data_IF_580912091394
#
_entry.id   IF_580912091394
#
_cell.length_a   1.000
_cell.length_b   1.000
_cell.length_c   1.000
_cell.angle_alpha   90.00
_cell.angle_beta   90.00
_cell.angle_gamma   90.00
#
_symmetry.space_group_name_H-M   'P 1'
#
loop_
_entity.id
_entity.type
_entity.pdbx_description
1 polymer ?
#
# COMPACT_ATOMS: atom_id res chain seq x y z
N UNK A 1 -10.68 -2.13 -7.78
CA UNK A 1 -10.75 -2.41 -6.34
C UNK A 1 -11.98 -2.00 -5.36
N UNK A 2 -12.53 -2.84 -4.80
CA UNK A 2 -13.09 -2.49 -3.42
C UNK A 2 -12.50 -2.83 -2.32
N UNK A 3 -13.29 -2.26 -0.87
CA UNK A 3 -13.21 -2.06 0.29
C UNK A 3 -12.55 -3.80 0.89
N UNK A 4 -12.90 -5.10 0.80
CA UNK A 4 -12.76 -5.81 1.19
C UNK A 4 -11.74 -6.53 0.31
N UNK A 5 -10.99 -6.10 -0.97
CA UNK A 5 -10.16 -6.80 -1.72
C UNK A 5 -8.95 -5.66 -1.11
N UNK A 6 -8.85 -4.42 -0.56
CA UNK A 6 -7.88 -4.28 0.20
C UNK A 6 -7.71 -4.40 1.55
N UNK A 7 -8.98 -4.76 2.41
CA UNK A 7 -8.69 -5.63 3.35
C UNK A 7 -7.92 -6.97 3.52
N UNK A 8 -8.19 -7.90 2.34
CA UNK A 8 -7.53 -8.84 2.28
C UNK A 8 -6.58 -9.18 1.21
N UNK A 9 -5.98 -8.13 0.95
CA UNK A 9 -4.52 -7.62 0.25
C UNK A 9 -3.24 -7.15 1.44
N UNK A 10 -4.38 -6.36 2.16
CA UNK A 10 -3.71 -6.01 3.75
C UNK A 10 -3.34 -7.48 4.63
N UNK A 11 -4.49 -8.38 4.80
CA UNK A 11 -4.43 -9.61 5.26
C UNK A 11 -2.94 -10.52 4.68
N UNK A 12 -2.96 -10.37 3.72
CA UNK A 12 -1.92 -11.25 3.00
C UNK A 12 -0.45 -10.52 3.19
N UNK A 13 -0.68 -9.09 3.01
CA UNK A 13 1.16 -8.44 3.20
C UNK A 13 1.65 -8.61 4.46
N UNK A 14 0.47 -8.47 5.72
CA UNK A 14 0.66 -9.48 6.83
C UNK A 14 0.97 -10.37 7.51
N UNK A 15 0.82 -11.06 6.24
CA UNK A 15 1.05 -13.17 6.34
C UNK A 15 2.37 -13.27 5.86
N UNK A 16 2.93 -12.70 4.42
CA UNK A 16 4.50 -12.61 4.20
C UNK A 16 5.81 -12.35 4.56
N UNK A 17 5.32 -11.27 5.63
CA UNK A 17 6.03 -10.93 6.47
C UNK A 17 5.52 -9.96 8.09
N UNK A 18 6.49 -8.78 8.12
CA UNK A 18 6.29 -8.47 9.58
C UNK A 18 4.66 -8.13 10.22
N UNK A 19 4.34 -8.51 11.15
CA UNK A 19 2.66 -8.17 11.71
C UNK A 19 2.49 -6.89 12.06
N UNK A 20 2.05 -5.93 11.65
CA UNK A 20 1.70 -4.35 12.29
C UNK A 20 -0.09 -4.04 12.20
N UNK A 21 -0.74 -4.55 13.87
CA UNK A 21 -2.13 -4.84 13.54
C UNK A 21 -2.65 -3.12 13.53
N UNK A 22 -2.02 -2.42 13.75
CA UNK A 22 -2.67 -1.34 14.39
C UNK A 22 -2.97 -0.43 12.83
N UNK A 23 -1.86 -1.30 11.21
CA UNK A 23 -2.20 -1.00 10.16
C UNK A 23 -3.07 -1.62 9.49
N UNK A 24 -3.28 -2.61 9.68
CA UNK A 24 -4.87 -3.29 9.48
C UNK A 24 -6.05 -2.52 9.44
N UNK A 25 -6.06 -1.75 11.81
CA UNK A 25 -7.14 -0.89 11.94
C UNK A 25 -7.17 0.23 10.76
N UNK A 26 -5.89 0.84 10.50
CA UNK A 26 -6.15 2.27 9.66
C UNK A 26 -6.53 1.94 8.03
N UNK A 27 -6.54 0.28 7.73
CA UNK A 27 -7.35 0.12 6.43
C UNK A 27 -8.29 0.21 6.66
N UNK A 28 -8.74 -0.76 7.73
CA UNK A 28 -10.90 -0.76 7.53
C UNK A 28 -11.28 0.52 7.59
N UNK A 29 -10.62 1.43 8.40
CA UNK A 29 -11.44 2.86 8.71
C UNK A 29 -11.37 3.89 7.05
N UNK A 30 -11.06 3.09 6.08
CA UNK A 30 -11.31 3.65 4.72
C UNK A 30 -12.81 3.68 4.16
N UNK A 31 -13.16 4.54 3.79
CA UNK A 31 -15.00 4.30 2.93
C UNK A 31 -14.49 3.34 1.75
N UNK A 32 -15.35 2.80 1.52
CA UNK A 32 -15.72 1.82 0.23
C UNK A 32 -15.54 3.05 -1.25
N UNK A 33 -16.43 4.27 -0.73
CA UNK A 33 -16.22 5.23 -2.02
C UNK A 33 -14.84 5.40 -1.80
N UNK A 34 -14.01 5.71 -0.60
CA UNK A 34 -12.74 6.48 -1.05
C UNK A 34 -11.86 5.28 -1.81
N UNK A 35 -11.90 4.22 -1.41
CA UNK A 35 -10.98 2.62 -1.74
C UNK A 35 -10.74 2.72 -3.88
N UNK A 36 -12.47 2.73 -3.86
CA UNK A 36 -12.59 2.98 -5.13
C UNK A 36 -12.36 4.16 -5.93
N UNK A 37 -12.01 5.12 -5.21
CA UNK A 37 -11.99 6.35 -6.01
C UNK A 37 -10.65 6.45 -5.97
N UNK A 38 -9.26 6.40 -5.24
CA UNK A 38 -8.14 6.23 -5.22
C UNK A 38 -7.26 5.18 -5.95
N UNK A 39 -7.83 3.82 -5.71
CA UNK A 39 -7.25 3.03 -6.43
C UNK A 39 -7.61 3.01 -8.14
N UNK A 40 -8.64 3.65 -8.67
CA UNK A 40 -9.16 4.27 -9.98
C UNK A 40 -8.38 5.40 -10.79
N UNK A 41 -7.78 6.13 -9.59
CA UNK A 41 -7.07 7.63 -9.67
C UNK A 41 -5.69 6.39 -9.67
N UNK A 42 -5.30 6.29 -9.11
CA UNK A 42 -3.97 5.32 -9.29
C UNK A 42 -3.65 4.52 -10.26
N UNK A 43 -4.68 3.43 -10.46
CA UNK A 43 -4.37 2.78 -12.01
C UNK A 43 -4.27 3.34 -13.20
N UNK A 44 -5.09 4.41 -13.47
CA UNK A 44 -5.24 4.94 -14.69
C UNK A 44 -3.88 6.34 -14.77
N UNK A 45 -3.08 6.00 -13.57
CA UNK A 45 -1.59 6.78 -14.26
C UNK A 45 -0.28 5.95 -14.65
N UNK A 46 -0.49 4.33 -14.52
CA UNK A 46 -0.08 3.36 -14.90
C UNK A 46 0.34 3.95 -16.33
N UNK A 47 1.66 3.37 -16.94
CA UNK A 47 2.92 2.82 -16.48
C UNK A 47 3.63 3.64 -15.56
N UNK A 48 3.06 5.32 -15.14
CA UNK A 48 3.74 5.79 -14.49
C UNK A 48 3.67 5.82 -12.43
N UNK A 49 4.49 4.56 -11.93
CA UNK A 49 4.50 4.21 -10.92
C UNK A 49 4.57 5.47 -9.85
N UNK A 50 5.41 6.43 -9.95
CA UNK A 50 5.52 7.76 -9.21
C UNK A 50 3.82 8.07 -8.75
N UNK A 51 3.35 8.26 -9.80
CA UNK A 51 2.35 8.84 -9.70
C UNK A 51 1.01 8.19 -8.75
N UNK A 52 1.19 6.95 -9.35
CA UNK A 52 0.08 5.98 -8.99
C UNK A 52 0.40 5.48 -7.38
N UNK A 53 1.45 5.22 -6.99
CA UNK A 53 1.98 5.48 -5.34
C UNK A 53 1.51 6.51 -4.80
N UNK A 54 1.76 8.09 -5.44
CA UNK A 54 1.13 9.35 -4.98
C UNK A 54 -0.62 9.27 -4.66
N UNK A 55 -1.15 8.38 -5.80
CA UNK A 55 -2.46 8.41 -5.54
C UNK A 55 -2.74 7.52 -4.71
N UNK A 56 -2.26 6.44 -4.37
CA UNK A 56 -2.41 5.39 -3.41
C UNK A 56 -2.47 5.35 -2.04
N UNK A 57 -0.89 6.78 -1.50
CA UNK A 57 -0.79 7.20 -0.48
C UNK A 57 -2.16 8.19 0.26
N UNK A 58 -2.72 8.68 -0.37
CA UNK A 58 -4.32 9.23 0.27
C UNK A 58 -5.19 8.09 0.80
N UNK A 59 -5.09 6.69 0.64
CA UNK A 59 -5.33 5.85 1.82
C UNK A 59 -5.26 5.73 2.94
N UNK A 60 -5.64 5.25 4.11
CA UNK A 60 -5.17 5.40 5.50
C UNK A 60 -4.63 3.87 5.62
N UNK A 61 -3.70 3.75 6.01
CA UNK A 61 -2.75 2.21 6.09
C UNK A 61 -2.06 1.89 4.87
N UNK A 62 -2.24 2.86 3.65
CA UNK A 62 -1.29 2.79 2.84
C UNK A 62 0.32 3.39 2.47
N UNK A 63 1.33 2.95 3.33
CA UNK A 63 2.56 3.23 3.06
C UNK A 63 3.08 2.72 1.27
N UNK A 64 4.51 2.93 1.23
CA UNK A 64 5.05 2.60 0.18
C UNK A 64 4.71 1.16 0.21
N UNK A 65 5.24 0.21 1.18
CA UNK A 65 5.30 -1.15 0.94
C UNK A 65 3.27 -1.92 0.94
N UNK A 66 2.51 -1.17 1.30
CA UNK A 66 1.60 -1.44 0.69
C UNK A 66 0.95 -0.95 -0.26
N UNK A 67 1.10 0.20 -1.10
CA UNK A 67 1.19 0.78 -2.57
C UNK A 67 1.67 -0.18 -3.51
N UNK A 68 2.94 -0.39 -3.33
CA UNK A 68 3.54 -1.68 -4.22
C UNK A 68 2.85 -2.73 -4.07
N UNK A 69 2.39 -3.44 -2.94
CA UNK A 69 1.73 -4.60 -2.84
C UNK A 69 0.20 -4.23 -3.91
N UNK A 70 -0.46 -3.03 -4.11
CA UNK A 70 -1.21 -2.70 -4.98
C UNK A 70 -1.16 -2.43 -5.95
N UNK A 71 0.01 -2.39 -5.87
CA UNK A 71 0.63 -1.84 -8.11
C UNK A 71 0.99 -3.68 -8.38
N UNK A 72 1.64 -4.40 -7.75
CA UNK A 72 1.84 -5.74 -8.18
C UNK A 72 0.62 -6.42 -8.11
N UNK A 73 -0.45 -6.49 -7.63
CA UNK A 73 -1.96 -7.23 -7.57
C UNK A 73 -2.68 -6.64 -9.00
N UNK A 74 -2.46 -5.49 -9.17
CA UNK A 74 -3.05 -4.61 -10.60
C UNK A 74 -2.57 -4.54 -11.61
N UNK A 75 -0.85 -4.80 -11.73
CA UNK A 75 -0.05 -4.61 -12.99
C UNK A 75 1.24 -5.52 -12.59
N UNK A 76 0.95 -6.83 -12.26
CA UNK A 76 2.56 -7.68 -12.14
C UNK A 76 3.58 -7.01 -12.87
N UNK A 77 3.04 -7.24 -14.48
CA UNK A 77 4.13 -6.66 -15.35
C UNK A 77 4.95 -5.20 -15.64
N UNK A 78 4.34 -4.99 -14.24
CA UNK A 78 5.06 -3.70 -14.52
C UNK A 78 5.75 -3.12 -13.00
N UNK A 79 4.54 -3.34 -12.43
CA UNK A 79 5.44 -3.48 -10.61
C UNK A 79 5.92 -4.59 -9.85
N UNK A 80 6.98 -4.78 -9.18
CA UNK A 80 7.09 -5.83 -8.26
C UNK A 80 6.52 -5.23 -6.75
N UNK A 81 6.22 -6.26 -5.69
CA UNK A 81 6.33 -5.97 -4.74
C UNK A 81 7.18 -5.35 -3.89
N UNK A 82 7.50 -4.42 -3.16
CA UNK A 82 8.44 -4.13 -2.20
C UNK A 82 8.47 -4.80 -1.01
N UNK A 83 9.26 -5.66 -1.18
CA UNK A 83 8.98 -6.93 0.30
C UNK A 83 10.58 -7.07 0.86
N UNK A 84 10.46 -7.18 2.21
CA UNK A 84 11.60 -6.45 2.99
C UNK A 84 13.35 -7.71 2.74
N UNK A 85 12.62 -8.88 2.18
CA UNK A 85 13.28 -10.35 1.72
C UNK A 85 13.96 -9.62 0.39
N UNK A 86 12.95 -8.65 -0.40
CA UNK A 86 13.77 -8.75 -1.69
C UNK A 86 14.75 -7.44 -1.85
N UNK A 87 14.85 -6.47 -0.50
CA UNK A 87 15.37 -5.41 -0.31
C UNK A 87 16.60 -5.90 0.21
N UNK A 88 16.69 -6.85 1.20
CA UNK A 88 17.97 -7.67 1.82
C UNK A 88 18.72 -8.33 0.54
N UNK A 89 18.26 -8.96 -0.48
CA UNK A 89 18.74 -9.54 -1.62
C UNK A 89 19.40 -8.86 -2.67
N UNK A 90 19.12 -7.47 -2.93
CA UNK A 90 20.30 -6.59 -3.18
C UNK A 90 21.05 -5.68 -3.09
N UNK A 91 22.36 -6.01 -2.80
CA UNK A 91 23.64 -5.21 -2.27
C UNK A 91 23.57 -3.69 -2.63
N UNK A 92 23.15 -3.23 -3.80
CA UNK A 92 22.99 -2.07 -4.22
C UNK A 92 21.67 -1.16 -3.29
N UNK A 93 21.23 -1.94 -3.00
CA UNK A 93 19.60 -0.75 -1.96
C UNK A 93 19.81 -1.11 -0.13
N UNK A 94 19.95 0.00 0.58
CA UNK A 94 19.63 0.13 1.46
C UNK A 94 18.74 0.05 2.26
N UNK A 95 18.38 -1.76 2.92
CA UNK A 95 17.24 -2.07 3.18
C UNK A 95 16.14 -1.62 4.29
N UNK A 96 16.78 -0.86 5.01
CA UNK A 96 15.80 0.11 5.68
C UNK A 96 14.52 1.08 5.33
N UNK A 97 15.04 1.69 3.83
CA UNK A 97 14.13 3.06 3.56
C UNK A 97 13.16 2.42 2.44
N UNK A 98 12.08 2.17 3.48
CA UNK A 98 10.81 2.14 2.71
C UNK A 98 10.22 3.62 2.00
N UNK A 99 11.02 4.45 1.09
CA UNK A 99 10.81 5.63 1.05
C UNK A 99 10.32 5.33 -1.13
N UNK A 100 9.49 6.20 -1.40
CA UNK A 100 9.19 6.42 -2.48
C UNK A 100 9.82 6.37 -3.88
N UNK A 101 10.98 7.09 -3.41
CA UNK A 101 12.32 7.20 -4.39
C UNK A 101 12.84 5.90 -4.08
N UNK A 102 12.88 4.89 -3.04
CA UNK A 102 13.90 4.09 -2.94
C UNK A 102 13.26 2.43 -3.86
N UNK A 103 11.37 2.88 -3.70
CA UNK A 103 10.87 1.92 -4.46
C UNK A 103 10.77 2.09 -6.18
N UNK A 104 11.33 3.43 -6.45
CA UNK A 104 11.46 3.50 -8.11
C UNK A 104 12.67 3.12 -8.64
N UNK A 105 14.00 3.12 -7.35
CA UNK A 105 15.41 2.42 -7.35
C UNK A 105 15.04 0.86 -8.01
N UNK A 106 14.27 -0.26 -6.55
CA UNK A 106 13.80 -1.27 -6.78
C UNK A 106 13.00 -1.53 -7.92
N UNK A 107 12.36 -1.12 -8.44
CA UNK A 107 11.60 -1.29 -9.74
C UNK A 107 12.31 -0.93 -11.04
N UNK A 108 13.72 -0.56 -10.99
CA UNK A 108 14.17 -0.03 -11.89
C UNK A 108 15.49 -1.27 -11.59
N UNK A 109 15.90 -1.66 -10.91
CA UNK A 109 16.65 -2.91 -10.61
C UNK A 109 16.05 -4.42 -10.98
N UNK A 110 15.18 -4.80 -11.04
CA UNK A 110 14.17 -5.72 -10.94
C UNK A 110 13.38 -6.12 -12.30
N UNK A 111 13.36 -4.70 -13.00
CA UNK A 111 13.48 -4.70 -14.61
C UNK A 111 14.70 -4.65 -14.98
N UNK A 112 15.78 -4.65 -14.73
CA UNK A 112 16.89 -5.06 -15.09
C UNK A 112 17.08 -6.52 -15.26
N UNK A 113 16.85 -7.02 -14.33
CA UNK A 113 17.08 -8.13 -13.78
C UNK A 113 15.81 -9.64 -14.85
N UNK A 114 14.67 -9.13 -14.64
CA UNK A 114 13.72 -9.21 -15.28
C UNK A 114 14.10 -8.94 -17.01
N UNK A 115 14.30 -8.14 -17.80
CA UNK A 115 14.89 -8.05 -19.08
C UNK A 115 16.17 -9.43 -19.38
N UNK A 116 16.64 -9.04 -18.43
CA UNK A 116 18.27 -10.25 -18.12
C UNK A 116 17.53 -11.69 -18.52
N UNK A 117 16.40 -12.22 -17.55
CA UNK A 117 16.04 -13.31 -17.53
C UNK A 117 15.55 -13.66 -18.74
N UNK A 118 14.83 -13.01 -18.79
CA UNK A 118 13.80 -12.86 -20.46
C UNK A 118 14.86 -13.11 -21.91
N UNK A 119 15.80 -12.88 -21.86
CA UNK A 119 17.12 -12.58 -22.68
C UNK A 119 17.74 -14.31 -22.74
N UNK A 120 17.78 -14.90 -21.58
CA UNK A 120 18.86 -15.89 -21.39
C UNK A 120 17.64 -16.98 -21.36
N UNK A 121 16.28 -17.09 -21.02
CA UNK A 121 15.05 -17.78 -21.38
C UNK A 121 14.87 -18.18 -23.03
N UNK A 122 15.95 -17.15 -24.00
CA UNK A 122 15.46 -17.49 -25.49
C UNK A 122 14.58 -17.88 -26.24
N UNK A 123 12.88 -17.69 -25.54
CA UNK A 123 11.38 -17.73 -25.83
C UNK A 123 11.18 -19.16 -25.16
N UNK A 124 11.77 -19.75 -24.14
CA UNK A 124 11.34 -20.97 -24.04
C UNK A 124 10.47 -20.88 -22.47
N UNK A 125 9.14 -21.09 -22.33
CA UNK A 125 8.20 -21.23 -21.30
C UNK A 125 7.83 -19.66 -20.81
N UNK A 126 7.44 -19.46 -20.08
CA UNK A 126 6.24 -18.39 -19.41
C UNK A 126 7.77 -16.95 -19.54
N UNK A 127 7.24 -15.97 -20.03
CA UNK A 127 7.86 -14.56 -19.54
C UNK A 127 7.97 -14.31 -18.39
N UNK A 128 9.13 -13.69 -18.08
CA UNK A 128 9.52 -13.49 -16.51
C UNK A 128 8.45 -11.87 -16.77
N UNK A 129 8.06 -11.51 -15.30
CA UNK A 129 7.46 -10.51 -15.16
C UNK A 129 8.05 -9.79 -14.40
N UNK A 130 8.04 -8.28 -13.31
CA UNK A 130 8.64 -7.51 -12.05
C UNK A 130 8.14 -8.56 -11.04
N UNK A 131 7.02 -8.80 -10.55
CA UNK A 131 6.18 -9.56 -9.54
C UNK A 131 6.61 -10.91 -9.44
N UNK A 132 6.95 -11.71 -10.71
CA UNK A 132 7.20 -13.02 -11.02
C UNK A 132 8.73 -12.90 -10.48
N UNK A 133 9.68 -11.93 -10.64
CA UNK A 133 11.16 -11.33 -9.97
C UNK A 133 10.80 -11.64 -8.62
N UNK A 134 10.27 -11.06 -7.84
CA UNK A 134 10.09 -10.97 -6.38
C UNK A 134 9.77 -12.20 -6.10
N UNK A 135 8.71 -12.25 -6.39
CA UNK A 135 8.25 -13.58 -5.89
C UNK A 135 9.27 -15.00 -5.77
N UNK A 136 10.03 -14.75 -6.94
CA UNK A 136 11.26 -16.26 -6.73
C UNK A 136 12.56 -15.54 -5.77
N UNK A 137 13.26 -13.99 -5.60
CA UNK A 137 13.76 -14.42 -4.95
C UNK A 137 12.90 -14.11 -3.62
N UNK A 138 11.79 -13.75 -3.08
CA UNK A 138 10.96 -13.97 -2.06
C UNK A 138 10.61 -15.50 -1.56
N UNK A 139 10.86 -16.30 -2.27
CA UNK A 139 10.55 -17.72 -2.19
C UNK A 139 12.17 -18.35 -1.90
N UNK A 140 13.39 -18.52 -2.56
CA UNK A 140 14.53 -18.57 -2.38
C UNK A 140 15.12 -17.93 -0.75
N UNK A 141 14.65 -16.81 -0.64
CA UNK A 141 15.10 -16.16 1.43
C UNK A 141 13.79 -17.52 2.21
N UNK A 142 12.49 -17.56 2.06
CA UNK A 142 11.77 -18.68 2.80
C UNK A 142 12.22 -20.09 2.96
N UNK A 143 12.66 -20.39 1.36
CA UNK A 143 13.24 -21.56 1.47
C UNK A 143 14.65 -21.73 2.05
N UNK A 144 15.49 -20.60 1.91
CA UNK A 144 16.61 -20.65 2.79
C UNK A 144 16.50 -20.74 4.08
N UNK A 145 15.96 -20.39 5.00
CA UNK A 145 15.07 -20.21 6.20
C UNK A 145 14.15 -21.61 6.71
N UNK A 146 13.88 -22.27 5.57
CA UNK A 146 12.45 -23.46 6.09
C UNK A 146 13.20 -24.39 5.72
N UNK A 147 13.92 -24.38 4.33
CA UNK A 147 14.55 -26.21 4.34
C UNK A 147 15.83 -25.58 3.21
N UNK A 148 16.93 -25.44 4.45
CA UNK A 148 18.29 -24.79 3.47
C UNK A 148 18.87 -26.16 2.52
N UNK A 149 18.39 -27.06 2.91
CA UNK A 149 18.87 -28.21 2.11
C UNK A 149 18.24 -28.80 0.90
N UNK A 150 16.95 -27.66 0.31
CA UNK A 150 16.51 -28.23 -0.72
C UNK A 150 17.87 -27.20 -1.99
N UNK A 151 18.39 -26.03 -1.27
CA UNK A 151 19.57 -25.46 -1.80
C UNK A 151 20.84 -25.66 -2.18
N UNK A 152 21.14 -27.05 -1.50
CA UNK A 152 22.01 -27.57 -1.68
C UNK A 152 23.35 -26.93 -0.14
N UNK A 153 22.72 -26.08 1.12
CA UNK A 153 23.52 -26.03 1.83
C UNK A 153 23.16 -26.73 2.79
N UNK A 154 24.10 -27.19 3.62
CA UNK A 154 23.83 -28.25 4.42
C UNK A 154 23.36 -27.64 5.62
N UNK A 155 22.99 -28.62 6.46
CA UNK A 155 21.99 -27.92 7.94
C UNK A 155 22.68 -27.30 9.11
N UNK A 156 23.14 -25.86 8.80
CA UNK A 156 24.09 -25.25 9.80
C UNK A 156 23.14 -25.55 11.31
N UNK A 157 23.96 -25.86 12.23
CA UNK A 157 23.22 -25.87 13.55
C UNK A 157 23.48 -24.98 14.46
N UNK A 158 22.76 -23.71 13.97
CA UNK A 158 21.88 -22.13 14.18
C UNK A 158 21.34 -22.79 15.50
N UNK A 159 21.70 -22.46 16.94
CA UNK A 159 20.77 -22.30 18.24
C UNK A 159 19.62 -21.89 17.87
N UNK A 160 18.69 -21.81 18.37
CA UNK A 160 17.26 -20.75 18.43
C UNK A 160 17.38 -19.81 19.28
N UNK A 161 17.67 -18.59 18.77
CA UNK A 161 17.41 -17.23 19.33
C UNK A 161 16.12 -17.24 20.08
N UNK A 162 15.71 -17.55 21.62
CA UNK A 162 14.55 -17.65 22.15
C UNK A 162 14.85 -15.93 22.87
N UNK A 163 14.00 -15.33 22.68
CA UNK A 163 14.14 -13.77 23.39
C UNK A 163 12.99 -14.27 24.29
N UNK A 164 13.61 -14.85 25.67
CA UNK A 164 12.91 -15.26 26.68
C UNK A 164 13.63 -14.70 28.00
N UNK A 165 12.68 -13.92 28.80
CA UNK A 165 13.39 -13.39 29.98
C UNK A 165 13.42 -14.44 31.06
N UNK A 166 14.71 -15.08 31.40
CA UNK A 166 14.45 -15.67 32.54
C UNK A 166 14.23 -15.53 34.24
N UNK A 167 13.21 -16.02 34.54
CA UNK A 167 12.25 -15.88 35.76
C UNK A 167 13.25 -17.00 36.55
N UNK A 168 14.15 -16.56 37.73
CA UNK A 168 14.76 -17.51 38.41
C UNK A 168 13.86 -18.46 39.23
N UNK A 169 14.29 -19.74 39.69
CA UNK A 169 14.04 -20.69 40.12
C UNK A 169 14.66 -21.53 40.64
N UNK A 170 15.64 -21.37 42.08
CA UNK A 170 15.78 -22.36 42.98
C UNK A 170 16.41 -23.08 42.89
N UNK A 171 16.70 -23.77 44.38
CA UNK A 171 17.53 -24.78 44.35
C UNK A 171 19.38 -24.82 44.05
N UNK A 172 20.27 -25.21 44.71
CA UNK A 172 20.19 -25.64 46.39
C UNK A 172 22.15 -25.21 46.80
N UNK A 173 22.31 -25.05 47.98
CA UNK A 173 22.32 -25.73 49.13
C UNK A 173 22.16 -25.62 50.67
N UNK A 174 22.89 -26.66 51.34
CA UNK A 174 22.43 -26.79 52.65
C UNK A 174 23.70 -25.93 53.22
N UNK A 175 23.96 -24.83 54.80
CA UNK A 175 23.46 -26.21 55.71
C UNK A 175 23.05 -25.26 57.31
N UNK A 176 22.80 -25.90 58.38
CA UNK A 176 21.67 -25.44 59.20
C UNK A 176 22.36 -25.06 60.47
N UNK A 177 21.94 -25.04 61.79
CA UNK A 177 20.45 -24.34 62.56
C UNK A 177 21.13 -23.45 63.50
N UNK A 178 20.06 -23.00 64.03
CA UNK A 178 19.32 -22.99 65.30
C UNK A 178 17.81 -21.99 66.06
N UNK A 179 17.44 -23.14 66.93
CA UNK A 179 17.04 -22.33 68.42
C UNK A 179 15.51 -21.11 67.97
N UNK A 180 14.25 -21.45 67.93
CA UNK A 180 13.47 -21.11 68.93
C UNK A 180 12.40 -19.67 68.50
N UNK A 181 11.21 -19.32 68.04
CA UNK A 181 10.54 -20.12 68.74
C UNK A 181 9.01 -19.11 69.12
N UNK A 182 7.88 -19.80 69.01
CA UNK A 182 6.72 -19.56 69.87
C UNK A 182 5.84 -18.12 69.83
N UNK A 183 4.82 -18.35 68.37
CA UNK A 183 3.94 -18.13 68.73
C UNK A 183 2.60 -16.92 68.94
N UNK A 184 1.42 -16.61 68.76
CA UNK A 184 0.10 -16.06 69.32
C UNK A 184 0.18 -14.85 68.84
N UNK A 185 -1.35 -14.57 67.84
CA UNK A 185 -2.24 -13.80 67.83
C UNK A 185 -2.01 -12.17 68.86
N UNK A 186 -2.89 -11.30 68.52
CA UNK A 186 -3.28 -9.93 68.97
C UNK A 186 -2.84 -9.10 67.62
N UNK A 187 -4.31 -8.30 67.30
CA UNK A 187 -5.19 -7.53 67.39
C UNK A 187 -5.09 -5.67 68.04
N UNK A 188 -5.74 -5.04 67.09
CA UNK A 188 -6.25 -3.56 67.28
C UNK A 188 -5.05 -2.82 67.37
N UNK A 189 -5.33 -1.79 66.24
CA UNK A 189 -6.01 -0.34 66.67
C UNK A 189 -5.76 0.52 65.63
N UNK A 190 -6.86 1.63 66.08
CA UNK A 190 -6.71 3.27 65.50
C UNK A 190 -5.69 4.09 65.04
N UNK A 191 -5.56 5.36 63.80
CA UNK A 191 -6.13 5.93 63.89
C UNK A 191 -6.63 6.09 62.80
N UNK A 192 -7.99 7.03 61.94
CA UNK A 192 -8.24 8.25 62.00
C UNK A 192 -7.25 9.74 62.27
N UNK A 193 -6.83 10.84 61.73
CA UNK A 193 -8.48 11.57 60.93
C UNK A 193 -8.22 12.85 60.06
N UNK A 194 -9.01 13.43 59.85
CA UNK A 194 -9.32 15.06 59.36
C UNK A 194 -8.40 15.45 58.10
N UNK A 195 -9.11 16.54 57.56
CA UNK A 195 -10.33 16.82 57.49
C UNK A 195 -11.33 18.26 56.65
N UNK A 196 -11.99 17.92 55.46
CA UNK A 196 -12.50 19.65 54.88
C UNK A 196 -11.42 19.67 53.59
N UNK A 197 -11.93 21.14 52.49
CA UNK A 197 -13.60 21.26 52.64
C UNK A 197 -14.10 20.95 50.96
N UNK A 198 -15.47 21.11 50.89
CA UNK A 198 -16.53 21.43 50.14
C UNK A 198 -16.63 23.90 50.09
N UNK A 199 -16.98 23.70 48.74
CA UNK A 199 -17.90 25.41 48.53
C UNK A 199 -18.45 25.28 47.42
N UNK A 200 -20.04 25.18 47.41
CA UNK A 200 -21.09 25.37 46.55
C UNK A 200 -20.62 26.87 46.12
N UNK A 201 -21.60 27.52 44.96
CA UNK A 201 -22.79 27.14 43.94
C UNK A 201 -22.29 27.51 42.74
N UNK A 202 -23.32 28.22 41.61
CA UNK A 202 -24.11 28.57 41.99
C UNK A 202 -25.00 28.61 40.33
N UNK A 203 -26.22 29.35 40.04
CA UNK A 203 -27.10 29.60 38.89
C UNK A 203 -26.34 30.75 38.12
N UNK A 204 -27.17 30.77 36.93
CA UNK A 204 -28.47 30.51 36.23
C UNK A 204 -28.67 30.78 35.28
N UNK A 205 -30.06 31.10 33.81
CA UNK A 205 -29.93 30.99 32.61
C UNK A 205 -29.90 31.68 31.69
N UNK A 206 -30.21 31.47 30.35
CA UNK A 206 -31.01 31.99 29.46
C UNK A 206 -31.13 33.10 28.78
N UNK A 207 -31.02 33.09 27.24
CA UNK A 207 -31.70 34.25 26.26
C UNK A 207 -31.38 35.25 25.89
N UNK A 208 -31.80 35.54 24.28
CA UNK A 208 -32.18 36.37 24.02
C UNK A 208 -31.08 37.25 22.89
N UNK A 209 -31.96 37.61 21.33
CA UNK A 209 -31.25 38.93 20.96
C UNK A 209 -32.27 39.25 19.80
N UNK A 210 -32.35 40.40 19.00
CA UNK A 210 -31.36 41.58 18.98
C UNK A 210 -31.57 42.73 20.06
N UNK A 211 -31.56 44.26 19.23
CA UNK A 211 -31.33 44.42 17.86
C UNK A 211 -29.80 45.30 17.41
N UNK A 212 -29.91 45.82 16.42
CA UNK A 212 -28.82 46.85 15.95
C UNK A 212 -29.52 48.46 16.18
N UNK A 213 -29.26 50.10 15.82
CA UNK A 213 -28.43 50.13 14.48
C UNK A 213 -27.43 50.93 14.33
N UNK A 214 -27.09 51.93 13.14
CA UNK A 214 -26.50 53.08 12.63
C UNK A 214 -24.97 52.64 12.16
N UNK A 215 -25.12 53.65 10.68
CA UNK A 215 -24.11 53.85 9.94
C UNK A 215 -23.61 55.27 9.38
N UNK A 216 -22.75 55.97 9.23
CA UNK A 216 -22.41 55.18 7.46
C UNK A 216 -20.94 55.41 7.29
N UNK A 217 -20.65 55.43 6.06
CA UNK A 217 -20.21 56.72 4.86
C UNK A 217 -20.25 55.72 3.66
N UNK A 218 -20.27 56.70 2.45
CA UNK A 218 -20.66 56.24 1.36
C UNK A 218 -19.51 56.33 0.31
N UNK A 219 -19.16 55.05 -0.64
CA UNK A 219 -19.55 55.68 -2.35
C UNK A 219 -20.10 55.30 -3.34
N UNK A 220 -20.85 55.44 -4.19
CA UNK A 220 -21.19 54.88 -5.46
C UNK A 220 -20.26 54.62 -6.56
N UNK A 221 -20.74 54.19 -7.81
CA UNK A 221 -21.76 54.15 -8.74
C UNK A 221 -21.20 53.27 -10.21
N UNK A 222 -21.42 52.57 -10.89
CA UNK A 222 -22.81 51.81 -11.66
C UNK A 222 -22.48 51.81 -12.98
N UNK A 223 -23.24 50.90 -13.93
CA UNK A 223 -24.98 50.25 -13.61
C UNK A 223 -24.88 49.30 -14.96
N UNK A 224 -25.76 48.48 -14.88
CA UNK A 224 -26.61 47.49 -15.85
C UNK A 224 -26.30 48.07 -17.55
N UNK A 225 -26.23 46.91 -18.26
CA UNK A 225 -27.82 46.45 -18.71
C UNK A 225 -27.70 45.22 -19.32
N UNK A 226 -28.97 44.59 -19.45
CA UNK A 226 -29.33 43.15 -20.32
C UNK A 226 -30.74 43.90 -20.93
N UNK A 227 -30.97 43.37 -22.02
CA UNK A 227 -31.30 41.85 -22.31
C UNK A 227 -31.38 41.59 -23.79
N UNK A 228 -31.57 40.44 -24.35
CA UNK A 228 -32.39 39.46 -24.95
C UNK A 228 -33.05 39.55 -26.07
N UNK A 229 -32.43 39.03 -27.46
CA UNK A 229 -33.45 39.07 -28.30
C UNK A 229 -33.06 37.64 -29.65
N UNK A 230 -33.84 36.75 -29.75
CA UNK A 230 -34.38 36.24 -31.20
C UNK A 230 -33.41 35.69 -32.09
N UNK A 231 -33.37 34.15 -32.50
CA UNK A 231 -33.30 33.55 -33.54
C UNK A 231 -34.09 34.14 -34.70
N UNK A 232 -34.13 33.63 -36.37
CA UNK A 232 -33.17 32.43 -36.83
C UNK A 232 -32.40 32.67 -37.97
N UNK A 233 -31.83 31.50 -38.58
CA UNK A 233 -31.83 30.79 -39.88
C UNK A 233 -31.32 31.38 -40.74
N UNK A 234 -30.95 30.25 -42.26
CA UNK A 234 -30.64 30.05 -43.55
C UNK A 234 -29.51 31.57 -44.26
N UNK A 235 -29.16 31.57 -45.35
CA UNK A 235 -28.64 30.81 -46.55
C UNK A 235 -27.25 31.13 -47.07
N UNK A 236 -26.49 30.81 -48.31
CA UNK A 236 -26.74 29.65 -49.48
C UNK A 236 -25.65 29.58 -49.79
N UNK A 237 -24.83 28.62 -50.63
CA UNK A 237 -24.31 28.86 -51.94
C UNK A 237 -22.57 28.67 -51.78
N UNK A 238 -21.91 28.45 -52.44
CA UNK A 238 -21.44 27.86 -53.07
C UNK A 238 -19.70 26.43 -53.00
N UNK A 239 -19.33 25.20 -53.79
CA UNK A 239 -19.67 24.98 -54.81
C UNK A 239 -18.26 25.31 -56.04
N UNK A 240 -17.71 24.71 -56.76
CA UNK A 240 -17.84 23.19 -57.28
C UNK A 240 -15.79 22.08 -57.21
N UNK A 241 -16.38 20.89 -57.32
CA UNK A 241 -15.74 20.20 -58.23
C UNK A 241 -14.37 20.66 -58.90
N UNK A 242 -13.64 19.50 -58.74
CA UNK A 242 -13.48 17.85 -59.84
C UNK A 242 -12.33 17.08 -59.50
N UNK A 243 -12.60 15.65 -59.21
CA UNK A 243 -12.97 14.85 -59.89
C UNK A 243 -13.40 13.22 -59.88
N UNK A 244 -14.26 12.62 -60.10
CA UNK A 244 -13.87 11.40 -60.00
C UNK A 244 -13.00 10.20 -60.92
N UNK A 245 -13.20 8.79 -60.74
CA UNK A 245 -12.79 7.96 -61.12
C UNK A 245 -12.23 6.55 -60.49
N UNK A 246 -13.07 5.36 -61.40
CA UNK A 246 -13.52 3.65 -60.65
C UNK A 246 -12.62 2.94 -61.91
N UNK A 247 -12.20 1.60 -62.01
CA UNK A 247 -13.04 0.51 -60.83
C UNK A 247 -11.84 -0.61 -60.76
N UNK A 248 -11.81 -1.94 -60.37
CA UNK A 248 -13.19 -2.51 -59.73
C UNK A 248 -12.80 -3.74 -58.85
N UNK A 249 -13.16 -3.51 -57.69
CA UNK A 249 -13.27 -5.25 -57.28
C UNK A 249 -12.49 -6.41 -56.59
N UNK A 250 -12.82 -7.51 -56.20
CA UNK A 250 -11.62 -8.22 -54.91
C UNK A 250 -11.42 -9.77 -55.35
N UNK A 251 -10.66 -10.20 -54.83
CA UNK A 251 -10.91 -12.01 -54.69
C UNK A 251 -9.71 -12.01 -53.50
N UNK A 252 -9.52 -13.33 -52.68
CA UNK A 252 -8.43 -13.87 -52.40
C UNK A 252 -8.16 -15.48 -52.15
N UNK A 253 -7.85 -16.31 -51.59
CA UNK A 253 -6.14 -16.53 -52.13
C UNK A 253 -6.87 -18.26 -52.43
N UNK A 254 -5.37 -18.75 -52.71
CA UNK A 254 -5.60 -20.46 -53.07
C UNK A 254 -4.38 -20.98 -52.28
N UNK A 255 -4.26 -22.11 -51.99
CA UNK A 255 -3.76 -22.69 -50.95
C UNK A 255 -2.49 -23.61 -51.46
N UNK A 256 -1.14 -23.46 -50.83
CA UNK A 256 0.11 -24.66 -50.79
C UNK A 256 0.75 -25.44 -52.18
N UNK A 257 2.13 -24.86 -51.67
CA UNK A 257 3.04 -26.48 -52.27
C UNK A 257 4.30 -26.03 -51.19
N UNK A 258 5.04 -27.80 -51.56
CA UNK A 258 6.20 -28.25 -50.71
C UNK A 258 7.41 -28.87 -51.41
N UNK A 259 8.08 -28.06 -50.95
CA UNK A 259 9.66 -28.17 -50.90
C UNK A 259 10.72 -27.84 -50.13
N UNK A 260 11.77 -28.33 -49.77
CA UNK A 260 12.84 -29.12 -49.78
C UNK A 260 13.96 -28.81 -50.49
N UNK A 261 15.12 -28.54 -49.47
CA UNK A 261 16.10 -28.41 -48.92
C UNK A 261 17.17 -29.03 -50.37
N UNK A 262 18.38 -28.23 -50.63
CA UNK A 262 19.99 -28.58 -50.75
C UNK A 262 20.62 -27.55 -50.96
N UNK A 263 21.37 -26.89 -50.03
CA UNK A 263 22.96 -27.72 -49.53
C UNK A 263 24.05 -27.45 -51.16
N UNK A 264 24.45 -27.32 -51.40
CA UNK A 264 26.15 -26.95 -51.26
C UNK A 264 26.89 -25.52 -51.49
#
# INVERSE_FOLDING_TARGET
MIHEELVQLMKWKQARGKFYPQLSYLIKVNTPRAVMQETKKAFRKLPNIESAMTALSNLKGVGTATASALLAAASPEIAPFMADECLQAIPEMEGSDYTAKEYLNFVNHIKTVCDRLNKEQNGCGKKWSPHMVELALWTHNIVSDLQPQLLGKEPSAAAPTNGGSPLPSDESNLEPPSTNGNGKLGADSVNEDTTTSCTEDSMDAKAASPPTPASPSDNSDSALSTPRAKRPIEEASSAEENSLGDSCDAQAPPVAKKLREATH
#
